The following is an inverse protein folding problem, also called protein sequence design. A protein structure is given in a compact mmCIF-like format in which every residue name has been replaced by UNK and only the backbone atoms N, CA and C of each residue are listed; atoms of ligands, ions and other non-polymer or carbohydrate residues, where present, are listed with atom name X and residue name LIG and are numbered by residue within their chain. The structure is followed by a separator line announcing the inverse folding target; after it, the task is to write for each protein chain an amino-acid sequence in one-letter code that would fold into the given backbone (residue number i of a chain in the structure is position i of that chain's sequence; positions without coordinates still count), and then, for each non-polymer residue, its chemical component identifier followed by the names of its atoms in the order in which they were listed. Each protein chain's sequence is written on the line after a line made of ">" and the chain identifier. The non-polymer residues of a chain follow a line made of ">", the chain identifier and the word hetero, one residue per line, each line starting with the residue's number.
data_IF_252297698486
#
_entry.id   IF_252297698486
#
_cell.length_a   1.000
_cell.length_b   1.000
_cell.length_c   1.000
_cell.angle_alpha   90.00
_cell.angle_beta   90.00
_cell.angle_gamma   90.00
#
_symmetry.space_group_name_H-M   'P 1'
#
loop_
_entity.id
_entity.type
_entity.pdbx_description
1 polymer ?
#
# COMPACT_ATOMS: atom_id res chain seq x y z
N UNK A 1 -8.82 15.61 7.30
CA UNK A 1 -7.85 14.52 7.30
C UNK A 1 -6.81 13.69 8.39
N UNK A 2 -6.29 12.86 7.84
CA UNK A 2 -5.26 12.79 8.95
C UNK A 2 -3.84 12.94 8.65
N UNK A 3 -3.71 13.76 8.32
CA UNK A 3 -2.20 14.83 7.84
C UNK A 3 -1.27 14.13 8.82
N UNK A 4 -0.35 13.77 8.40
CA UNK A 4 0.78 13.43 9.00
C UNK A 4 0.85 11.91 10.27
N UNK A 5 -0.33 11.57 10.00
CA UNK A 5 -0.47 9.92 10.73
C UNK A 5 -0.04 8.98 10.07
N UNK A 6 0.38 8.04 10.73
CA UNK A 6 1.38 6.78 10.77
C UNK A 6 0.20 5.57 10.25
N UNK A 7 -0.71 5.92 10.48
CA UNK A 7 -1.87 4.94 9.73
C UNK A 7 -2.85 5.49 9.04
N UNK A 8 -3.90 4.57 8.84
CA UNK A 8 -4.97 4.91 8.13
C UNK A 8 -6.52 5.13 9.00
N UNK A 9 -5.82 5.38 10.64
CA UNK A 9 -6.42 5.70 11.57
C UNK A 9 -6.12 6.53 12.47
N UNK A 10 -6.86 7.45 13.45
CA UNK A 10 -6.08 8.18 14.05
C UNK A 10 -5.32 7.63 15.35
N UNK A 11 -4.30 8.21 15.73
CA UNK A 11 -3.62 7.76 16.74
C UNK A 11 -2.16 7.04 16.01
N UNK A 12 -1.08 6.70 16.78
CA UNK A 12 -0.07 6.48 16.70
C UNK A 12 0.49 4.70 16.71
N UNK A 13 -0.73 3.67 17.60
CA UNK A 13 -0.63 2.57 17.28
C UNK A 13 -1.27 1.83 16.40
N UNK A 14 -0.34 0.46 15.86
CA UNK A 14 -1.03 -0.38 14.83
C UNK A 14 -2.29 -1.15 15.24
N UNK A 15 -2.45 -1.02 16.65
CA UNK A 15 -3.10 -2.02 17.30
C UNK A 15 -3.78 -0.92 18.65
N UNK A 16 -4.94 -0.09 18.15
CA UNK A 16 -5.53 0.44 19.51
C UNK A 16 -5.98 -0.02 20.38
N UNK A 17 -5.98 -0.26 21.32
CA UNK A 17 -6.34 -0.58 22.72
C UNK A 17 -6.14 -2.13 22.15
N UNK A 18 -5.35 -2.51 21.79
CA UNK A 18 -5.48 -4.15 21.07
C UNK A 18 -6.13 -5.08 20.30
N UNK A 19 -6.58 -4.02 19.39
CA UNK A 19 -7.60 -4.60 18.61
C UNK A 19 -6.95 -4.43 16.83
N UNK A 20 -7.32 -5.36 16.76
CA UNK A 20 -6.63 -5.72 15.28
C UNK A 20 -7.23 -4.35 14.22
N UNK A 21 -6.81 -3.72 13.50
CA UNK A 21 -6.82 -2.64 12.45
C UNK A 21 -6.98 -2.81 10.96
N UNK A 22 -6.26 -3.71 10.91
CA UNK A 22 -5.93 -4.14 9.35
C UNK A 22 -5.31 -5.47 10.30
N UNK A 23 -5.33 -6.61 8.43
CA UNK A 23 -4.81 -7.94 8.37
C UNK A 23 -2.95 -7.66 7.69
N UNK A 24 -2.11 -7.66 8.89
CA UNK A 24 -1.07 -7.29 9.37
C UNK A 24 -0.28 -8.49 10.01
N UNK A 25 1.17 -8.57 9.91
CA UNK A 25 1.82 -9.48 10.74
C UNK A 25 1.31 -9.25 12.04
N UNK A 26 0.99 -10.93 12.27
CA UNK A 26 1.16 -10.68 14.31
C UNK A 26 1.60 -11.96 14.41
N UNK A 27 2.56 -11.59 15.92
CA UNK A 27 3.53 -12.75 16.17
C UNK A 27 4.65 -12.42 15.99
N UNK A 28 5.55 -13.77 16.28
CA UNK A 28 7.27 -13.70 15.78
C UNK A 28 7.25 -13.75 13.99
N UNK A 29 7.63 -12.78 13.64
CA UNK A 29 8.46 -12.82 11.74
C UNK A 29 9.69 -13.05 11.50
N UNK A 30 9.88 -14.28 11.06
CA UNK A 30 8.23 -15.35 9.83
C UNK A 30 8.21 -16.60 10.27
N UNK A 31 8.48 -16.92 11.54
CA UNK A 31 8.03 -18.19 12.33
C UNK A 31 6.92 -18.06 12.41
N UNK A 32 6.41 -17.51 13.10
CA UNK A 32 4.56 -17.17 13.78
C UNK A 32 4.16 -16.23 12.98
N UNK A 33 2.45 -16.40 13.09
CA UNK A 33 1.70 -15.85 12.94
C UNK A 33 0.43 -15.99 13.11
N UNK A 34 0.50 -15.29 14.53
CA UNK A 34 -1.00 -15.24 15.25
C UNK A 34 -2.38 -14.70 14.80
N UNK A 35 -2.10 -14.34 13.35
CA UNK A 35 -3.18 -13.67 12.64
C UNK A 35 -4.06 -14.53 11.77
N UNK A 36 -4.48 -14.00 10.25
CA UNK A 36 -4.37 -14.98 9.32
C UNK A 36 -3.62 -16.12 8.33
N UNK A 37 -2.45 -15.42 8.67
CA UNK A 37 -1.70 -16.06 8.00
C UNK A 37 -1.70 -16.04 6.43
N UNK A 38 -2.55 -15.57 5.84
CA UNK A 38 -2.95 -14.99 4.70
C UNK A 38 -3.72 -14.32 4.68
N UNK A 39 -4.29 -13.93 3.17
CA UNK A 39 -5.22 -12.79 3.24
C UNK A 39 -6.69 -12.63 4.03
N UNK A 40 -7.11 -11.91 4.40
CA UNK A 40 -8.41 -12.09 4.89
C UNK A 40 -9.62 -11.54 3.86
N UNK A 41 -10.82 -11.90 4.33
CA UNK A 41 -11.65 -11.82 4.00
C UNK A 41 -12.04 -10.15 3.90
N UNK A 42 -12.57 -9.38 2.47
CA UNK A 42 -12.71 -7.60 2.35
C UNK A 42 -13.67 -7.27 3.40
N UNK A 43 -13.70 -6.17 4.56
CA UNK A 43 -14.57 -5.65 5.17
C UNK A 43 -14.08 -6.53 6.28
N UNK A 44 -13.67 -7.22 7.19
CA UNK A 44 -12.74 -7.82 8.05
C UNK A 44 -12.72 -6.62 9.18
N UNK A 45 -11.93 -5.60 8.48
CA UNK A 45 -11.47 -4.58 9.30
C UNK A 45 -12.46 -3.14 9.32
N UNK A 46 -12.07 -1.89 10.23
CA UNK A 46 -12.94 -1.47 10.10
C UNK A 46 -12.85 -0.19 9.15
N UNK A 47 -13.57 0.54 8.39
CA UNK A 47 -13.40 1.56 7.50
C UNK A 47 -12.82 2.77 8.05
N UNK A 48 -11.49 3.23 7.01
CA UNK A 48 -10.72 4.97 7.19
C UNK A 48 -12.25 5.59 7.76
N UNK A 49 -11.79 6.52 7.97
CA UNK A 49 -12.35 8.09 7.75
C UNK A 49 -12.88 8.65 6.46
N UNK A 50 -12.88 7.98 5.81
CA UNK A 50 -13.55 8.15 4.43
C UNK A 50 -14.39 6.95 3.46
N UNK A 51 -14.39 6.44 4.51
CA UNK A 51 -15.29 4.80 4.66
C UNK A 51 -15.23 3.79 3.79
N UNK A 52 -13.44 3.81 3.57
CA UNK A 52 -12.51 3.25 2.99
C UNK A 52 -12.09 1.80 3.54
N UNK A 53 -12.40 0.58 3.15
CA UNK A 53 -11.89 -1.00 3.55
C UNK A 53 -10.26 -1.58 3.12
N UNK A 54 -9.72 -1.89 3.93
CA UNK A 54 -8.59 -2.40 3.72
C UNK A 54 -7.35 -1.71 2.98
N UNK A 55 -7.59 0.01 3.36
CA UNK A 55 -6.08 0.43 3.02
C UNK A 55 -4.98 0.26 3.29
N UNK A 56 -4.55 -0.74 4.40
CA UNK A 56 -3.93 -1.11 5.11
C UNK A 56 -3.64 -2.33 5.26
N UNK A 57 -2.06 -2.90 4.98
CA UNK A 57 -2.06 -4.82 4.86
C UNK A 57 -3.02 -5.44 3.94
N UNK A 58 -3.76 -7.05 4.10
CA UNK A 58 -4.16 -7.28 3.53
C UNK A 58 -3.42 -8.00 2.29
N UNK A 59 -3.52 -6.89 1.30
CA UNK A 59 -2.36 -7.31 0.00
C UNK A 59 -2.06 -5.66 -0.42
N UNK A 60 -0.78 -5.99 -0.87
CA UNK A 60 -0.80 -4.82 -2.19
C UNK A 60 -1.35 -4.04 -3.00
N UNK A 61 -1.66 -3.39 -2.92
CA UNK A 61 -2.52 -2.79 -4.00
C UNK A 61 -2.12 -1.82 -4.96
N UNK A 62 -1.71 -2.49 -6.34
CA UNK A 62 -0.68 -1.69 -7.58
C UNK A 62 -1.67 -0.92 -8.00
N UNK A 63 -1.35 0.69 -8.34
CA UNK A 63 -1.84 1.38 -8.92
C UNK A 63 -1.47 1.82 -9.85
N UNK A 64 -1.64 2.78 -10.66
CA UNK A 64 -1.79 3.16 -12.26
C UNK A 64 -0.41 3.77 -12.57
N UNK A 65 0.07 4.76 -11.61
CA UNK A 65 1.28 5.15 -11.50
C UNK A 65 2.33 4.80 -11.74
N UNK A 66 3.46 5.30 -12.83
CA UNK A 66 4.27 4.79 -13.06
C UNK A 66 5.59 4.70 -11.82
N UNK A 67 6.62 3.87 -11.38
CA UNK A 67 7.45 4.33 -10.49
C UNK A 67 8.36 4.84 -10.68
N UNK A 68 8.79 5.89 -10.12
CA UNK A 68 10.15 6.47 -10.37
C UNK A 68 10.50 6.72 -8.73
N UNK A 69 11.76 6.48 -8.44
CA UNK A 69 12.64 6.64 -7.13
C UNK A 69 12.51 7.67 -6.05
N UNK A 70 11.80 9.24 -6.93
CA UNK A 70 11.37 10.04 -6.10
C UNK A 70 10.79 10.52 -6.43
N UNK A 71 9.07 11.27 -5.86
CA UNK A 71 8.64 12.37 -5.95
C UNK A 71 9.25 13.59 -7.08
N UNK A 72 8.80 13.57 -8.13
CA UNK A 72 9.15 15.04 -8.96
C UNK A 72 8.89 16.10 -8.25
N UNK A 73 9.88 16.86 -8.15
CA UNK A 73 9.70 18.12 -7.53
C UNK A 73 9.19 19.38 -8.18
N UNK A 74 8.62 18.92 -9.69
CA UNK A 74 7.83 19.90 -10.15
C UNK A 74 6.83 19.01 -10.81
N UNK A 75 5.35 19.76 -10.87
CA UNK A 75 4.30 19.07 -11.24
C UNK A 75 4.71 18.81 -13.25
N UNK A 76 4.78 19.64 -13.59
CA UNK A 76 5.40 19.80 -15.37
C UNK A 76 6.31 18.49 -15.75
N UNK A 77 6.93 18.04 -15.09
CA UNK A 77 7.39 16.60 -15.67
C UNK A 77 6.81 15.28 -15.49
N UNK A 78 5.74 15.40 -14.65
CA UNK A 78 4.42 14.48 -14.17
C UNK A 78 2.79 14.14 -14.90
N UNK A 79 2.47 15.38 -15.67
CA UNK A 79 1.49 15.13 -16.36
C UNK A 79 1.47 15.87 -18.05
N UNK A 80 0.52 14.91 -18.43
CA UNK A 80 0.40 15.76 -19.96
C UNK A 80 -0.16 16.82 -20.10
N UNK A 81 -0.16 17.25 -21.83
CA UNK A 81 -0.47 18.56 -22.07
C UNK A 81 -2.10 18.59 -21.68
N UNK A 82 -2.44 17.51 -21.04
CA UNK A 82 -4.42 17.66 -20.51
C UNK A 82 -4.35 17.87 -19.20
N UNK A 83 -2.89 17.79 -18.62
CA UNK A 83 -2.66 18.13 -17.40
C UNK A 83 -2.76 16.73 -16.14
N UNK A 84 -3.24 15.41 -16.93
CA UNK A 84 -2.59 13.87 -16.77
C UNK A 84 -1.81 13.53 -15.97
N UNK A 85 -1.50 12.44 -15.13
CA UNK A 85 -0.41 11.85 -14.78
C UNK A 85 0.21 11.41 -16.11
N UNK A 86 1.05 11.94 -16.82
CA UNK A 86 2.33 10.72 -17.69
C UNK A 86 2.53 9.61 -17.21
N UNK A 87 1.80 8.78 -17.35
CA UNK A 87 1.62 7.17 -17.35
C UNK A 87 2.63 6.39 -18.40
N UNK A 88 2.60 7.08 -19.21
CA UNK A 88 3.45 6.54 -20.40
C UNK A 88 5.10 7.03 -20.65
N UNK A 89 5.18 7.75 -19.45
CA UNK A 89 6.69 8.29 -19.79
C UNK A 89 7.68 7.19 -19.93
N UNK A 90 8.45 7.46 -20.90
CA UNK A 90 9.74 6.14 -20.96
C UNK A 90 10.77 6.26 -19.99
N UNK A 91 10.24 4.54 -19.19
CA UNK A 91 11.31 4.45 -18.46
C UNK A 91 12.50 3.47 -19.41
N UNK A 92 13.39 3.79 -18.74
CA UNK A 92 14.76 3.56 -19.94
C UNK A 92 14.93 2.04 -19.05
N UNK A 93 14.02 1.67 -18.46
CA UNK A 93 13.77 0.15 -17.83
C UNK A 93 13.37 -0.52 -18.97
N UNK A 94 13.42 -1.70 -19.39
CA UNK A 94 12.63 -2.19 -20.65
C UNK A 94 11.55 -3.15 -19.58
N UNK A 95 11.14 -3.21 -18.64
CA UNK A 95 10.53 -3.37 -17.51
C UNK A 95 9.37 -1.98 -16.81
N UNK A 96 8.38 -2.31 -17.38
CA UNK A 96 7.08 -1.30 -16.70
C UNK A 96 7.26 -1.36 -15.01
N UNK A 97 7.85 -0.70 -14.04
CA UNK A 97 7.79 -0.44 -12.43
C UNK A 97 6.19 0.03 -11.91
N UNK A 98 5.32 -0.50 -11.43
CA UNK A 98 4.49 0.54 -11.05
C UNK A 98 4.32 1.03 -9.63
N UNK A 99 3.75 1.67 -9.08
CA UNK A 99 3.49 2.15 -7.38
C UNK A 99 2.69 0.50 -7.21
N UNK A 100 3.47 0.45 -5.89
CA UNK A 100 2.34 -0.35 -5.39
C UNK A 100 2.10 0.10 -3.25
N UNK A 101 0.87 0.49 -2.99
CA UNK A 101 0.61 1.05 -1.50
C UNK A 101 0.11 0.25 -0.76
N UNK A 102 -0.27 0.29 0.72
CA UNK A 102 -0.85 -0.27 1.74
C UNK A 102 -0.05 -1.14 2.37
N UNK A 103 0.89 -2.45 1.70
CA UNK A 103 1.59 -3.47 1.99
C UNK A 103 0.48 -4.31 2.11
N UNK A 104 1.20 -5.86 3.16
CA UNK A 104 0.14 -6.69 3.07
C UNK A 104 0.21 -7.59 4.46
N UNK A 105 -0.60 -8.40 4.42
CA UNK A 105 -0.45 -9.64 5.60
C UNK A 105 0.82 -10.31 5.78
N UNK A 106 1.47 -9.56 5.04
CA UNK A 106 3.36 -10.19 5.17
C UNK A 106 4.24 -9.32 6.11
N UNK A 107 3.51 -7.79 6.13
CA UNK A 107 4.22 -6.52 6.77
C UNK A 107 4.14 -6.66 8.24
N UNK A 108 5.51 -7.21 9.05
CA UNK A 108 5.17 -7.04 9.82
C UNK A 108 6.23 -5.50 10.73
N UNK A 109 5.76 -5.53 11.44
CA UNK A 109 6.07 -3.98 12.43
C UNK A 109 7.20 -4.11 12.94
N UNK A 110 8.18 -5.24 13.08
CA UNK A 110 9.74 -5.55 13.26
C UNK A 110 10.64 -5.44 11.82
N UNK A 111 9.80 -5.60 10.89
CA UNK A 111 10.74 -6.44 9.87
C UNK A 111 10.19 -5.47 8.76
N UNK A 112 9.01 -4.42 8.08
CA UNK A 112 8.40 -3.96 7.32
C UNK A 112 7.22 -3.38 7.58
N UNK A 113 7.42 -2.28 7.89
CA UNK A 113 6.59 -0.91 7.81
C UNK A 113 5.88 -0.33 6.24
N UNK A 114 6.06 -0.81 5.45
CA UNK A 114 5.45 -0.92 4.05
C UNK A 114 4.30 -0.44 4.13
N UNK A 115 3.20 -0.63 5.08
CA UNK A 115 1.50 -0.70 5.38
C UNK A 115 1.74 0.88 5.27
N UNK A 116 2.62 1.83 6.11
CA UNK A 116 1.93 3.24 6.26
C UNK A 116 1.76 3.89 4.97
N UNK A 117 0.67 4.89 4.91
CA UNK A 117 0.12 5.20 4.04
C UNK A 117 1.19 6.14 3.69
N UNK A 118 2.21 6.81 3.71
CA UNK A 118 3.57 7.39 2.99
C UNK A 118 4.33 6.43 1.95
N UNK A 119 4.28 5.36 3.04
CA UNK A 119 5.08 4.21 2.06
C UNK A 119 4.50 3.70 0.76
N UNK A 120 5.47 3.32 -0.53
CA UNK A 120 5.22 2.65 -1.26
C UNK A 120 6.85 1.81 -2.09
N UNK A 121 6.32 1.16 -2.51
CA UNK A 121 7.02 0.20 -3.12
C UNK A 121 6.63 0.11 -4.88
N UNK A 122 8.12 -0.41 -5.65
CA UNK A 122 8.18 -0.65 -6.93
C UNK A 122 7.23 -2.22 -7.41
N UNK A 123 6.74 -2.50 -8.19
CA UNK A 123 6.45 -3.55 -8.35
C UNK A 123 6.26 -3.64 -10.24
N UNK A 124 6.99 -4.92 -10.75
CA UNK A 124 6.89 -4.74 -12.17
C UNK A 124 5.84 -5.56 -12.53
N UNK A 125 5.25 -4.72 -13.80
CA UNK A 125 3.96 -4.97 -14.20
C UNK A 125 3.03 -6.74 -14.67
N UNK A 126 4.44 -7.50 -14.71
CA UNK A 126 4.15 -8.90 -15.29
C UNK A 126 4.37 -9.77 -13.63
N UNK A 127 4.39 -9.16 -12.90
CA UNK A 127 4.28 -9.56 -11.38
C UNK A 127 3.15 -10.19 -10.89
N UNK A 128 2.96 -11.13 -10.65
CA UNK A 128 2.04 -11.74 -9.23
C UNK A 128 1.88 -12.32 -8.64
N UNK A 129 1.69 -12.64 -7.15
CA UNK A 129 1.78 -13.27 -6.19
C UNK A 129 1.09 -13.39 -4.97
N UNK A 130 0.98 -13.97 -3.95
CA UNK A 130 -0.45 -13.94 -3.52
C UNK A 130 -0.86 -12.94 -2.33
N UNK A 131 0.29 -12.22 -2.39
CA UNK A 131 0.03 -10.70 -1.66
C UNK A 131 -0.10 -9.38 -2.31
N UNK A 132 -0.43 -9.43 -4.02
CA UNK A 132 -0.51 -8.67 -4.30
C UNK A 132 -1.57 -8.69 -5.21
N UNK A 133 -2.79 -7.27 -4.80
CA UNK A 133 -3.81 -7.19 -5.42
C UNK A 133 -4.02 -5.93 -6.20
N UNK A 134 -5.27 -5.29 -6.63
CA UNK A 134 -5.34 -3.62 -6.92
C UNK A 134 -6.97 -3.54 -6.63
N UNK A 135 -7.17 -2.34 -6.88
CA UNK A 135 -8.91 -1.95 -6.67
C UNK A 135 -9.69 -0.91 -7.73
N UNK A 136 -10.07 -0.86 -8.13
CA UNK A 136 -11.18 -0.20 -9.16
C UNK A 136 -11.85 1.40 -8.62
N UNK A 137 -11.49 1.89 -8.83
CA UNK A 137 -12.31 3.49 -8.49
C UNK A 137 -13.32 3.94 -10.12
N UNK A 138 -14.40 4.30 -9.58
CA UNK A 138 -15.28 4.39 -10.91
C UNK A 138 -15.75 5.96 -10.17
#
# INVERSE_FOLDING_TARGET
>A
GLDGQEYAWPGDELRPGGRDMANTWKGRFPYRNDGWGTTSPVGTYPTNGFGLLDMIGNVWERCSDVWVPRHPVSDAAAVDADGRPNLLAPTTSPQVMRVTKGGSHLCAPEYCRRYRPAARSAQSDDSATSHLGFRCVV
#
